data_IF_227059767967
#
_entry.id   IF_227059767967
#
_cell.length_a   1.000
_cell.length_b   1.000
_cell.length_c   1.000
_cell.angle_alpha   90.00
_cell.angle_beta   90.00
_cell.angle_gamma   90.00
#
_symmetry.space_group_name_H-M   'P 1'
#
loop_
_entity.id
_entity.type
_entity.pdbx_description
1 polymer ?
#
# COMPACT_ATOMS: atom_id res chain seq x y z
N UNK A 1 -2.23 -25.99 26.24
CA UNK A 1 -1.53 -24.76 25.85
C UNK A 1 -1.87 -24.00 24.07
N UNK A 2 -2.15 -22.72 24.40
CA UNK A 2 -2.12 -21.90 23.38
C UNK A 2 -0.87 -22.07 22.58
N UNK A 3 -0.95 -22.50 20.96
CA UNK A 3 0.38 -22.46 19.96
C UNK A 3 1.34 -21.02 20.33
N UNK A 4 2.75 -21.16 20.66
CA UNK A 4 3.53 -20.13 20.47
C UNK A 4 3.47 -19.16 19.14
N UNK A 5 3.42 -17.93 19.42
CA UNK A 5 3.16 -16.81 19.19
C UNK A 5 3.77 -16.80 17.69
N UNK A 6 5.18 -17.55 17.74
CA UNK A 6 5.63 -17.51 16.19
C UNK A 6 5.42 -18.84 15.13
N UNK A 7 4.47 -19.11 15.96
CA UNK A 7 4.05 -20.00 14.62
C UNK A 7 3.03 -19.41 13.54
N UNK A 8 2.04 -18.69 14.37
CA UNK A 8 1.05 -17.91 13.59
C UNK A 8 1.38 -16.89 12.34
N UNK A 9 2.02 -16.24 12.86
CA UNK A 9 2.71 -15.48 12.07
C UNK A 9 3.52 -16.04 11.05
N UNK A 10 4.42 -16.78 10.81
CA UNK A 10 5.83 -16.75 9.75
C UNK A 10 4.77 -18.24 9.24
N UNK A 11 4.21 -19.06 9.06
CA UNK A 11 4.08 -20.12 9.01
C UNK A 11 3.66 -20.06 7.14
N UNK A 12 3.12 -19.33 6.45
CA UNK A 12 2.72 -19.43 4.77
C UNK A 12 3.53 -18.72 4.02
N UNK A 13 4.53 -18.34 4.32
CA UNK A 13 5.89 -17.95 3.42
C UNK A 13 4.93 -16.63 2.22
N UNK A 14 3.66 -16.96 2.22
CA UNK A 14 2.57 -15.72 1.30
C UNK A 14 2.55 -14.96 2.05
N UNK A 15 3.39 -13.42 1.78
CA UNK A 15 2.92 -12.06 2.12
C UNK A 15 2.30 -11.72 1.72
N UNK A 16 1.41 -11.33 2.42
CA UNK A 16 0.03 -10.84 2.05
C UNK A 16 0.22 -9.84 1.60
N UNK A 17 0.47 -9.42 0.48
CA UNK A 17 1.03 -8.20 -0.33
C UNK A 17 0.27 -7.22 -1.28
N UNK A 18 0.28 -6.24 -0.35
CA UNK A 18 -0.17 -4.63 -1.45
C UNK A 18 1.13 -4.68 -1.95
N UNK A 19 1.64 -4.94 -3.62
CA UNK A 19 2.60 -4.09 -4.35
C UNK A 19 1.90 -2.84 -4.95
N UNK A 20 2.08 -1.67 -4.17
CA UNK A 20 2.65 -0.71 -4.85
C UNK A 20 2.04 0.34 -5.35
N UNK A 21 2.58 1.58 -5.22
CA UNK A 21 2.20 2.66 -5.64
C UNK A 21 3.18 2.94 -7.15
N UNK A 22 2.17 3.62 -7.90
CA UNK A 22 2.50 4.02 -9.48
C UNK A 22 2.52 5.80 -9.61
N UNK A 23 3.57 5.99 -10.00
CA UNK A 23 3.43 7.83 -10.54
C UNK A 23 3.81 7.59 -11.80
N UNK A 24 2.87 8.19 -12.20
CA UNK A 24 2.97 9.29 -13.37
C UNK A 24 2.36 10.40 -13.57
N UNK A 25 3.92 10.92 -13.91
CA UNK A 25 4.01 12.56 -14.14
C UNK A 25 3.54 13.02 -15.42
N UNK A 26 2.47 13.61 -15.81
CA UNK A 26 1.80 14.58 -16.74
C UNK A 26 2.12 15.97 -16.94
N UNK A 27 2.26 16.59 -18.00
CA UNK A 27 2.54 17.93 -18.15
C UNK A 27 1.20 18.89 -17.49
N UNK A 28 0.84 19.87 -17.10
CA UNK A 28 -0.16 20.38 -16.85
C UNK A 28 -1.30 21.06 -18.11
N UNK A 29 -0.42 20.49 -19.52
CA UNK A 29 -1.39 21.10 -20.24
C UNK A 29 -2.22 20.11 -20.55
N UNK A 30 -2.20 18.82 -19.91
CA UNK A 30 -2.57 17.50 -20.09
C UNK A 30 -3.66 17.02 -19.19
N UNK A 31 -3.69 18.06 -18.10
CA UNK A 31 -4.53 17.28 -17.02
C UNK A 31 -6.08 17.54 -17.30
N UNK A 32 -6.68 18.87 -18.07
CA UNK A 32 -7.69 18.96 -18.11
C UNK A 32 -8.92 18.23 -18.79
N UNK A 33 -7.91 16.86 -19.25
CA UNK A 33 -9.06 16.16 -20.40
C UNK A 33 -8.85 14.55 -19.53
N UNK A 34 -8.34 14.70 -18.78
CA UNK A 34 -8.23 13.43 -17.54
C UNK A 34 -9.25 12.85 -16.78
N UNK A 35 -10.73 13.73 -16.79
CA UNK A 35 -11.89 12.95 -16.06
C UNK A 35 -12.81 13.04 -17.34
N UNK A 36 -13.25 11.76 -17.51
CA UNK A 36 -14.46 10.99 -18.32
C UNK A 36 -13.94 9.93 -18.07
N UNK A 37 -15.68 9.75 -17.88
CA UNK A 37 -16.41 8.33 -17.25
C UNK A 37 -15.79 6.79 -17.91
N UNK A 38 -15.57 6.60 -16.76
CA UNK A 38 -15.56 4.78 -17.45
C UNK A 38 -16.58 3.64 -17.42
N UNK A 39 -16.49 3.14 -18.47
CA UNK A 39 -17.65 2.26 -18.78
C UNK A 39 -16.80 0.48 -19.28
N UNK A 40 -16.12 -0.24 -18.10
CA UNK A 40 -15.68 -1.26 -18.89
C UNK A 40 -15.78 -2.59 -17.61
N UNK A 41 -15.61 -4.06 -18.26
CA UNK A 41 -15.18 -5.04 -17.31
C UNK A 41 -14.12 -5.19 -16.99
N UNK A 42 -14.36 -5.86 -15.73
CA UNK A 42 -12.76 -5.52 -14.70
C UNK A 42 -12.44 -6.42 -14.51
N UNK A 43 -12.37 -7.49 -15.17
CA UNK A 43 -11.30 -8.85 -15.76
C UNK A 43 -9.82 -8.85 -16.10
N UNK A 44 -9.91 -6.93 -16.52
CA UNK A 44 -8.24 -7.18 -17.29
C UNK A 44 -7.65 -5.47 -17.16
N UNK A 45 -7.57 -5.63 -15.79
CA UNK A 45 -7.74 -4.11 -15.07
C UNK A 45 -6.37 -4.48 -14.40
N UNK A 46 -5.23 -3.72 -14.82
CA UNK A 46 -4.18 -3.83 -13.87
C UNK A 46 -4.12 -3.00 -12.47
N UNK A 47 -4.71 -1.50 -12.27
CA UNK A 47 -4.91 -0.67 -11.70
C UNK A 47 -6.42 -0.81 -10.77
N UNK A 48 -6.82 -0.60 -9.32
CA UNK A 48 -7.92 -1.11 -8.56
C UNK A 48 -8.61 0.31 -8.58
N UNK A 49 -7.39 1.35 -7.70
CA UNK A 49 -7.42 2.65 -8.08
C UNK A 49 -6.64 3.83 -8.65
N UNK A 50 -7.18 4.85 -8.47
CA UNK A 50 -6.37 5.95 -8.75
C UNK A 50 -6.42 6.97 -8.17
N UNK A 51 -5.66 8.10 -7.94
CA UNK A 51 -5.68 9.48 -7.18
C UNK A 51 -4.79 10.48 -8.38
N UNK A 52 -5.48 11.42 -8.03
CA UNK A 52 -4.80 12.62 -8.67
C UNK A 52 -4.04 12.81 -7.32
N UNK A 53 -2.71 12.95 -7.26
CA UNK A 53 -1.27 13.43 -6.31
C UNK A 53 -0.33 14.54 -6.81
N UNK A 54 -1.30 15.86 -7.78
CA UNK A 54 -0.41 17.08 -8.07
C UNK A 54 -0.60 18.02 -7.37
N UNK A 55 0.65 18.53 -6.73
CA UNK A 55 1.26 19.72 -5.74
C UNK A 55 -0.37 20.62 -6.28
N UNK A 56 -0.37 21.50 -5.10
CA UNK A 56 -1.79 22.55 -4.77
C UNK A 56 -1.64 23.38 -5.53
N UNK A 57 -0.34 24.04 -6.19
CA UNK A 57 -0.45 24.48 -7.37
C UNK A 57 -0.54 24.34 -8.47
N UNK A 58 -0.50 22.95 -8.98
CA UNK A 58 -1.17 22.69 -10.26
C UNK A 58 -0.04 22.62 -11.39
N UNK A 59 1.24 23.03 -10.75
CA UNK A 59 2.45 23.00 -11.41
C UNK A 59 3.12 21.85 -12.44
N UNK A 60 2.68 20.53 -11.86
CA UNK A 60 2.40 19.41 -12.88
C UNK A 60 1.30 18.64 -12.50
N UNK A 61 0.71 17.83 -13.47
CA UNK A 61 0.16 16.43 -13.07
C UNK A 61 0.52 15.39 -12.19
N UNK A 62 -0.36 14.49 -11.63
CA UNK A 62 0.45 13.39 -11.07
C UNK A 62 -0.61 12.78 -10.64
N UNK A 63 -0.65 11.47 -11.76
CA UNK A 63 -1.52 10.33 -11.31
C UNK A 63 -0.73 9.09 -10.75
N UNK A 64 -1.61 8.61 -9.56
CA UNK A 64 -0.70 7.70 -8.46
C UNK A 64 -1.91 6.71 -8.71
N UNK A 65 -1.45 5.22 -9.00
CA UNK A 65 -2.17 4.16 -9.03
C UNK A 65 -1.76 3.20 -8.17
N UNK A 66 -2.75 2.32 -7.53
CA UNK A 66 -2.41 1.08 -6.90
C UNK A 66 -2.58 -0.17 -7.76
N UNK A 67 -1.46 -1.50 -8.14
CA UNK A 67 -2.02 -2.32 -8.38
C UNK A 67 -1.93 -3.98 -6.83
N UNK A 68 -2.38 -4.31 -6.66
CA UNK A 68 -2.74 -5.06 -5.66
C UNK A 68 -2.81 -6.34 -5.53
N UNK A 69 -2.20 -7.49 -4.70
CA UNK A 69 -1.91 -8.98 -4.51
C UNK A 69 -2.05 -9.30 -5.90
N UNK A 70 -2.22 -10.86 -5.95
CA UNK A 70 -2.02 -11.43 -7.24
C UNK A 70 -1.43 -11.18 -8.76
N UNK A 71 -2.34 -9.77 -8.92
CA UNK A 71 -2.17 -8.86 -9.98
C UNK A 71 -0.84 -8.21 -9.65
N UNK A 72 -0.34 -7.31 -8.67
CA UNK A 72 0.72 -6.93 -8.69
C UNK A 72 1.82 -8.01 -8.46
N UNK A 73 1.87 -8.86 -8.01
CA UNK A 73 2.85 -10.68 -8.19
C UNK A 73 3.53 -10.80 -9.60
N UNK A 74 2.07 -10.76 -10.06
CA UNK A 74 2.22 -11.10 -11.46
C UNK A 74 2.92 -10.04 -12.54
N UNK A 75 2.65 -8.93 -12.32
CA UNK A 75 3.42 -7.01 -12.51
C UNK A 75 4.68 -6.96 -12.65
N UNK A 76 4.74 -7.45 -11.01
CA UNK A 76 6.78 -7.14 -10.68
C UNK A 76 7.28 -8.57 -11.29
N UNK A 77 6.97 -9.56 -11.38
CA UNK A 77 7.34 -10.92 -12.17
C UNK A 77 8.13 -10.36 -13.23
N UNK A 78 7.63 -9.44 -14.57
CA UNK A 78 7.98 -8.91 -15.36
C UNK A 78 9.30 -8.01 -15.65
N UNK A 79 9.97 -7.85 -16.63
CA UNK A 79 11.09 -6.63 -16.59
C UNK A 79 10.62 -5.64 -16.67
N UNK A 80 11.35 -4.42 -16.49
CA UNK A 80 10.90 -3.58 -16.06
C UNK A 80 10.27 -2.20 -17.21
N UNK A 81 10.86 -2.55 -18.67
CA UNK A 81 10.64 -1.76 -19.59
C UNK A 81 8.74 -2.69 -20.14
N UNK A 82 8.62 -3.77 -19.75
CA UNK A 82 7.63 -4.43 -20.34
C UNK A 82 6.45 -4.08 -18.92
N UNK A 83 6.99 -3.66 -17.81
CA UNK A 83 5.62 -2.92 -16.62
C UNK A 83 5.56 -1.66 -17.21
N UNK A 84 6.51 -0.94 -17.47
CA UNK A 84 6.32 0.58 -17.94
C UNK A 84 5.10 0.50 -19.32
N UNK A 85 5.65 -0.03 -20.21
CA UNK A 85 5.17 -0.63 -21.15
C UNK A 85 3.53 -0.67 -20.82
N UNK A 86 3.05 -1.98 -20.12
CA UNK A 86 1.80 -2.79 -19.85
C UNK A 86 0.75 -1.34 -18.71
N UNK A 87 1.83 -0.91 -18.28
CA UNK A 87 0.86 0.32 -17.32
C UNK A 87 0.68 1.29 -17.76
N UNK A 88 1.12 1.88 -18.98
CA UNK A 88 1.09 3.09 -19.79
C UNK A 88 -0.04 2.83 -20.97
N UNK A 89 -0.10 1.59 -21.37
CA UNK A 89 -1.35 0.74 -22.23
C UNK A 89 -2.61 0.86 -21.16
N UNK A 90 -2.70 -0.02 -19.89
CA UNK A 90 -3.82 0.82 -18.97
C UNK A 90 -4.32 1.96 -18.59
N UNK A 91 -3.28 2.90 -17.83
CA UNK A 91 -3.26 4.21 -18.11
C UNK A 91 -4.30 4.75 -19.39
N UNK A 92 -3.80 4.49 -20.80
CA UNK A 92 -4.55 4.88 -21.75
C UNK A 92 -5.90 4.59 -22.13
N UNK A 93 -6.16 3.58 -21.85
CA UNK A 93 -7.39 3.08 -21.47
C UNK A 93 -8.44 4.09 -20.69
N UNK A 94 -7.34 4.26 -19.42
CA UNK A 94 -8.88 5.55 -18.45
C UNK A 94 -8.69 6.78 -18.54
N UNK A 95 -7.39 7.24 -19.36
CA UNK A 95 -7.21 8.78 -19.75
C UNK A 95 -6.91 8.99 -20.50
N UNK A 96 -6.86 8.08 -21.75
CA UNK A 96 -6.64 8.38 -23.65
C UNK A 96 -5.44 8.41 -23.43
N UNK A 97 -5.02 8.54 -25.17
CA UNK A 97 -3.49 8.18 -25.79
C UNK A 97 -2.50 9.39 -24.96
N UNK A 98 -3.02 10.61 -24.70
CA UNK A 98 -1.77 11.13 -23.78
C UNK A 98 -0.94 10.61 -22.66
N UNK A 99 -1.80 9.78 -22.13
CA UNK A 99 -1.09 8.53 -20.87
C UNK A 99 0.46 7.72 -21.75
N UNK A 100 0.30 7.46 -22.83
CA UNK A 100 1.13 6.87 -23.67
C UNK A 100 2.67 7.62 -23.46
N UNK A 101 2.65 8.93 -23.29
CA UNK A 101 3.67 9.76 -23.20
C UNK A 101 3.65 10.45 -21.73
N UNK A 102 4.40 10.12 -20.62
CA UNK A 102 4.30 10.82 -19.99
C UNK A 102 6.45 11.42 -19.54
N UNK A 103 6.31 12.38 -19.30
CA UNK A 103 7.72 13.19 -18.64
C UNK A 103 8.35 11.84 -17.99
N UNK A 104 7.62 11.23 -16.96
CA UNK A 104 8.50 10.10 -15.34
C UNK A 104 6.93 9.18 -15.39
N UNK A 105 7.85 8.29 -15.18
CA UNK A 105 7.10 7.16 -14.92
C UNK A 105 7.93 6.25 -14.02
N UNK A 106 7.47 6.24 -12.53
CA UNK A 106 8.29 5.12 -11.91
C UNK A 106 6.99 4.45 -11.60
N UNK A 107 7.78 2.90 -10.86
CA UNK A 107 6.90 1.58 -10.42
C UNK A 107 8.02 1.05 -9.31
N UNK A 108 7.46 0.78 -8.26
CA UNK A 108 8.41 0.65 -6.41
C UNK A 108 7.12 -0.87 -6.47
N UNK A 109 7.90 -1.38 -5.66
CA UNK A 109 7.78 -2.82 -5.36
C UNK A 109 8.11 -2.88 -3.60
N UNK A 110 7.10 -2.43 -2.65
CA UNK A 110 7.25 -2.13 -1.40
C UNK A 110 7.33 -3.95 -0.51
N UNK A 111 6.84 -4.96 -1.88
CA UNK A 111 7.64 -6.36 -1.31
C UNK A 111 8.76 -6.92 -0.99
N UNK A 112 9.61 -5.62 -1.72
CA UNK A 112 11.15 -5.93 -2.33
C UNK A 112 12.12 -5.45 -1.13
N UNK A 113 10.99 -4.26 -0.48
CA UNK A 113 11.36 -3.13 0.95
C UNK A 113 12.00 -4.06 1.88
N UNK A 114 13.15 -4.18 2.22
CA UNK A 114 13.91 -5.21 3.17
C UNK A 114 13.31 -4.65 4.62
N UNK A 115 12.73 -3.38 4.64
CA UNK A 115 12.66 -3.19 6.10
C UNK A 115 11.35 -2.93 6.53
N UNK A 116 10.66 -3.55 5.11
CA UNK A 116 8.66 -2.86 5.39
C UNK A 116 8.23 -4.08 5.19
N UNK A 117 8.71 -5.30 3.90
CA UNK A 117 8.61 -6.71 3.85
C UNK A 117 6.73 -6.82 2.37
N UNK A 118 6.26 -5.65 2.94
CA UNK A 118 5.20 -5.54 2.10
C UNK A 118 4.38 -3.87 2.54
N UNK A 119 3.58 -3.52 1.85
CA UNK A 119 2.81 -2.51 2.11
C UNK A 119 1.44 -2.88 2.51
N UNK A 120 0.32 -2.03 2.98
CA UNK A 120 0.34 -0.94 3.41
C UNK A 120 0.23 -0.85 5.23
N UNK A 121 -0.26 -2.62 5.19
CA UNK A 121 -0.40 -3.19 6.61
C UNK A 121 -0.35 -4.02 6.66
N UNK A 122 0.12 -4.91 8.02
CA UNK A 122 -0.04 -6.64 8.52
C UNK A 122 -1.33 -6.70 7.86
N UNK A 123 -1.61 -8.40 7.82
CA UNK A 123 -2.95 -8.72 7.85
C UNK A 123 -2.91 -10.16 8.63
N UNK A 124 -4.05 -9.98 9.32
CA UNK A 124 -3.74 -11.25 10.22
C UNK A 124 -4.73 -12.03 9.57
N UNK A 125 -4.00 -13.45 9.24
CA UNK A 125 -4.74 -14.85 8.39
C UNK A 125 -6.20 -14.97 9.25
N UNK A 126 -6.79 -15.47 8.52
CA UNK A 126 -7.61 -16.25 9.11
C UNK A 126 -8.24 -16.93 10.98
N UNK A 127 -8.72 -16.60 11.71
CA UNK A 127 -8.55 -17.13 13.07
C UNK A 127 -7.70 -16.09 14.10
N UNK A 128 -6.82 -15.52 13.75
CA UNK A 128 -5.74 -14.70 14.23
C UNK A 128 -6.46 -13.71 15.26
N UNK A 129 -7.16 -12.91 14.36
CA UNK A 129 -7.95 -11.72 15.52
C UNK A 129 -8.77 -12.36 16.20
N UNK A 130 -9.75 -13.46 15.70
CA UNK A 130 -10.60 -13.92 17.21
C UNK A 130 -9.30 -14.52 18.28
N UNK A 131 -8.12 -15.33 17.98
CA UNK A 131 -7.35 -16.06 19.25
C UNK A 131 -6.58 -14.97 19.65
N UNK A 132 -6.08 -13.90 18.89
CA UNK A 132 -5.03 -12.67 19.56
C UNK A 132 -5.33 -11.53 20.29
N UNK A 133 -6.22 -10.90 19.28
CA UNK A 133 -7.21 -9.90 19.46
C UNK A 133 -6.17 -8.63 19.79
N UNK A 134 -6.29 -8.61 20.88
CA UNK A 134 -5.32 -7.08 21.79
C UNK A 134 -3.73 -7.52 22.44
N UNK A 135 -3.50 -9.41 21.84
CA UNK A 135 -2.08 -9.70 22.63
C UNK A 135 -1.07 -9.12 21.92
N UNK A 136 -0.89 -8.08 20.74
CA UNK A 136 -0.40 -7.75 19.84
C UNK A 136 0.50 -5.91 20.35
N UNK A 137 -0.60 -5.46 21.15
CA UNK A 137 0.32 -4.50 21.88
C UNK A 137 0.19 -4.87 23.14
N UNK A 138 -0.09 -5.66 24.05
CA UNK A 138 0.34 -5.91 25.41
C UNK A 138 1.87 -5.70 25.76
N UNK A 139 2.29 -4.79 26.72
CA UNK A 139 3.73 -4.64 26.58
C UNK A 139 4.39 -6.13 27.63
N UNK A 140 5.22 -6.50 27.07
CA UNK A 140 6.75 -7.75 27.87
C UNK A 140 7.33 -6.76 28.57
N UNK A 141 7.29 -7.03 29.96
CA UNK A 141 8.30 -6.51 30.86
C UNK A 141 8.56 -4.32 30.46
N UNK A 142 9.66 -4.59 30.05
CA UNK A 142 10.34 -3.03 29.59
C UNK A 142 10.16 -2.75 28.16
N UNK A 143 9.27 -3.70 27.33
CA UNK A 143 9.46 -3.43 26.26
C UNK A 143 7.82 -3.24 26.02
N UNK A 144 7.39 -2.05 24.85
CA UNK A 144 6.43 -1.56 24.40
C UNK A 144 6.03 -1.68 23.06
N UNK A 145 4.88 -1.94 22.81
CA UNK A 145 4.55 -2.53 21.14
C UNK A 145 4.23 -0.86 20.76
N UNK A 146 4.36 -0.29 19.51
CA UNK A 146 4.09 0.40 18.96
C UNK A 146 3.38 0.26 17.34
N UNK A 147 3.82 1.32 16.33
CA UNK A 147 3.54 0.98 15.05
C UNK A 147 1.95 0.83 14.92
N UNK A 148 1.86 1.56 13.43
CA UNK A 148 0.19 0.96 13.69
C UNK A 148 -1.15 -0.10 13.38
N UNK A 149 -0.02 -1.19 13.34
CA UNK A 149 -0.59 -2.55 13.85
C UNK A 149 -1.30 -3.04 15.28
N UNK A 150 -0.57 -1.85 16.16
CA UNK A 150 -0.96 -1.81 17.54
C UNK A 150 -2.14 -1.39 17.91
N UNK A 151 -2.80 -0.53 16.56
CA UNK A 151 -3.50 1.26 16.79
C UNK A 151 -5.00 0.09 16.93
N UNK A 152 -6.05 0.90 18.00
CA UNK A 152 -7.44 0.89 17.97
C UNK A 152 -8.23 1.13 17.75
N UNK A 153 -7.53 2.34 16.60
CA UNK A 153 -8.29 2.60 15.33
C UNK A 153 -7.16 3.06 14.68
N UNK A 154 -7.83 3.43 13.22
CA UNK A 154 -7.19 3.78 11.90
C UNK A 154 -5.72 2.76 11.86
N UNK A 155 -5.98 1.18 12.23
CA UNK A 155 -5.40 -0.07 11.98
C UNK A 155 -4.85 0.63 10.51
N UNK A 156 -3.35 0.39 9.82
CA UNK A 156 -2.79 0.18 8.44
C UNK A 156 -2.37 1.80 8.26
N UNK A 157 -2.53 2.63 9.19
CA UNK A 157 -2.92 3.98 8.70
C UNK A 157 -1.56 4.81 9.34
N UNK A 158 -1.31 6.07 8.80
CA UNK A 158 -0.26 6.92 9.75
C UNK A 158 -0.88 7.53 10.48
N UNK A 159 -2.38 8.10 10.83
CA UNK A 159 -3.10 7.87 12.06
C UNK A 159 -3.03 7.15 13.15
N UNK A 160 -3.16 5.80 12.66
CA UNK A 160 -3.35 4.69 13.44
C UNK A 160 -1.37 4.69 14.42
N UNK A 161 -0.26 5.18 13.55
CA UNK A 161 0.77 4.85 13.63
C UNK A 161 1.14 5.75 14.54
N UNK A 162 0.67 7.35 14.96
CA UNK A 162 1.08 8.22 15.60
C UNK A 162 0.39 7.83 16.32
N UNK A 163 -0.87 7.47 16.65
CA UNK A 163 -2.00 7.20 18.15
C UNK A 163 -0.88 5.94 18.90
N UNK A 164 -0.75 5.03 18.04
CA UNK A 164 0.35 3.65 18.80
C UNK A 164 1.72 4.29 19.50
N UNK A 165 1.86 5.06 18.37
CA UNK A 165 3.35 5.39 19.18
C UNK A 165 2.81 6.72 20.30
N UNK A 166 1.64 7.28 20.30
CA UNK A 166 1.92 8.17 21.61
C UNK A 166 1.13 7.30 22.68
N UNK A 167 0.48 6.06 22.59
CA UNK A 167 -0.48 5.30 23.74
C UNK A 167 1.51 4.57 24.59
N UNK A 168 2.25 4.15 23.44
CA UNK A 168 3.16 3.14 23.57
C UNK A 168 4.09 4.36 24.58
N UNK A 169 4.37 5.39 24.57
CA UNK A 169 4.89 6.48 25.48
C UNK A 169 4.57 7.10 26.33
N UNK A 170 3.35 6.89 26.65
CA UNK A 170 2.63 6.85 28.02
C UNK A 170 2.62 6.14 28.82
N UNK A 171 2.52 4.65 28.29
CA UNK A 171 2.68 3.49 28.75
C UNK A 171 4.09 3.64 29.95
N UNK A 172 5.01 3.84 28.67
CA UNK A 172 6.35 4.13 29.60
C UNK A 172 6.67 5.15 30.56
N UNK A 173 5.93 6.10 30.45
CA UNK A 173 6.00 7.65 31.24
C UNK A 173 4.66 6.79 32.74
N UNK A 174 4.01 6.16 32.44
CA UNK A 174 3.53 5.67 33.57
C UNK A 174 4.04 4.77 34.51
N UNK A 175 5.10 4.39 34.07
CA UNK A 175 6.10 3.86 35.25
C UNK A 175 6.64 4.01 35.57
N UNK A 176 7.38 5.28 35.47
CA UNK A 176 8.10 6.29 35.89
C UNK A 176 7.68 6.75 37.51
#
# INVERSE_FOLDING_TARGET
MPPSLGKIFFRNGKKNTVVACFFLVLQREKRRTLYTHYRGNFRYHLFQVFFDSSPADAGYGVLLAFCIADRARHFFSLQEAQRKNLALQNFARYFGRQALQPDHYTDHCWADEPWSGGCYAALYPTGAWTSFQDELSKPFQNIHWAGTETATEWYGYIEGAVRAGERAAGEILSKA
#
